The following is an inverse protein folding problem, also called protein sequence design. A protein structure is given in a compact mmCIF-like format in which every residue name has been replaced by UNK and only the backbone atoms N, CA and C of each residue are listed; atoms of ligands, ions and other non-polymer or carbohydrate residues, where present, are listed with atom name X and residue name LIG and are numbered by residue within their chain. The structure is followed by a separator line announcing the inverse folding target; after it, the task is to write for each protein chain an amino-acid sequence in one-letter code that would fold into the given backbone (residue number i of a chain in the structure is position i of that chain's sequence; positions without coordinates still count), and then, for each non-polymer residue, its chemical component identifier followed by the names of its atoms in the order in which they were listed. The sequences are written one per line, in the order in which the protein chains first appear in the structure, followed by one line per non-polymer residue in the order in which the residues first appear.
data_IF_927422647847
#
_entry.id   IF_927422647847
#
_cell.length_a   1.000
_cell.length_b   1.000
_cell.length_c   1.000
_cell.angle_alpha   90.00
_cell.angle_beta   90.00
_cell.angle_gamma   90.00
#
_symmetry.space_group_name_H-M   'P 1'
#
loop_
_entity.id
_entity.type
_entity.pdbx_description
1 polymer ?
#
# COMPACT_ATOMS: atom_id res chain seq x y z
N UNK A 1 6.05 23.74 -1.25
CA UNK A 1 4.75 24.02 -1.03
C UNK A 1 4.44 22.07 -0.54
N UNK A 2 4.32 21.93 1.28
CA UNK A 2 3.91 20.74 1.99
C UNK A 2 2.93 19.95 1.22
N UNK A 3 2.29 18.47 1.32
CA UNK A 3 1.31 18.00 0.39
C UNK A 3 0.39 18.52 1.10
N UNK A 4 0.35 18.84 2.62
CA UNK A 4 -1.32 19.01 3.14
C UNK A 4 -1.40 20.55 3.22
N UNK A 5 -1.01 21.33 2.49
CA UNK A 5 -1.20 22.41 2.32
C UNK A 5 -2.03 22.91 0.68
N UNK A 6 -1.66 22.03 -0.13
CA UNK A 6 -2.18 21.80 -1.60
C UNK A 6 -4.19 21.27 -1.07
N UNK A 7 -3.33 20.18 -0.39
CA UNK A 7 -4.99 19.19 -0.14
C UNK A 7 -5.90 20.76 0.75
N UNK A 8 -5.28 21.22 1.46
CA UNK A 8 -6.11 22.59 2.02
C UNK A 8 -6.13 23.41 1.47
N UNK A 9 -6.08 23.95 0.77
CA UNK A 9 -6.04 25.00 -0.71
C UNK A 9 -6.80 24.82 -1.28
N UNK A 10 -7.30 23.97 -2.15
CA UNK A 10 -7.70 23.05 -3.11
C UNK A 10 -9.08 23.06 -2.36
N UNK A 11 -9.22 22.20 -1.39
CA UNK A 11 -11.25 22.40 -0.63
C UNK A 11 -11.10 23.51 -0.24
N UNK A 12 -10.63 24.24 0.81
CA UNK A 12 -11.05 25.67 1.43
C UNK A 12 -11.65 26.64 -0.42
N UNK A 13 -10.63 26.54 -1.76
CA UNK A 13 -11.35 27.60 -2.61
C UNK A 13 -12.18 26.95 -3.07
N UNK A 14 -12.63 25.70 -3.47
CA UNK A 14 -13.59 24.98 -3.81
C UNK A 14 -14.83 25.35 -3.12
N UNK A 15 -15.10 25.05 -1.64
CA UNK A 15 -16.41 25.81 -0.46
C UNK A 15 -16.46 27.09 -1.12
N UNK A 16 -15.04 28.29 -0.62
CA UNK A 16 -15.87 29.30 -0.82
C UNK A 16 -16.26 30.03 -2.07
N UNK A 17 -15.70 29.06 -3.23
CA UNK A 17 -16.47 29.49 -4.64
C UNK A 17 -17.71 28.79 -4.45
N UNK A 18 -18.19 27.68 -4.26
CA UNK A 18 -19.50 27.13 -4.39
C UNK A 18 -20.47 28.15 -3.36
N UNK A 19 -20.26 28.72 -2.63
CA UNK A 19 -20.94 28.94 -1.50
C UNK A 19 -21.25 30.87 -1.66
N UNK A 20 -19.60 31.41 -2.47
CA UNK A 20 -20.00 32.57 -3.07
C UNK A 20 -21.48 33.09 -3.99
N UNK A 21 -20.98 31.77 -5.17
CA UNK A 21 -22.10 31.16 -6.45
C UNK A 21 -23.22 31.25 -5.94
N UNK A 22 -23.78 30.33 -5.13
CA UNK A 22 -24.85 29.69 -4.52
C UNK A 22 -25.73 30.91 -3.37
N UNK A 23 -25.42 31.66 -2.91
CA UNK A 23 -25.44 32.30 -1.85
C UNK A 23 -25.74 33.70 -2.97
N UNK A 24 -24.96 34.70 -3.25
CA UNK A 24 -25.35 35.68 -4.71
C UNK A 24 -26.54 35.01 -5.55
N UNK A 25 -26.57 34.23 -6.06
CA UNK A 25 -27.70 33.49 -6.49
C UNK A 25 -29.21 33.68 -6.19
N UNK A 26 -28.44 33.24 -4.58
CA UNK A 26 -29.99 32.81 -3.77
C UNK A 26 -30.59 34.58 -3.65
N UNK A 27 -30.16 35.02 -3.19
CA UNK A 27 -29.79 36.70 -2.85
C UNK A 27 -30.75 36.94 -4.07
N UNK A 28 -30.18 37.36 -5.43
CA UNK A 28 -30.59 37.72 -6.87
C UNK A 28 -32.34 37.30 -6.91
N UNK A 29 -32.16 36.14 -6.82
CA UNK A 29 -33.41 35.29 -6.96
C UNK A 29 -34.60 35.82 -6.32
N UNK A 30 -34.18 36.16 -4.86
CA UNK A 30 -35.23 36.47 -3.87
C UNK A 30 -35.77 37.62 -4.08
N UNK A 31 -34.56 38.81 -3.95
CA UNK A 31 -34.78 40.47 -4.66
C UNK A 31 -35.91 40.19 -6.02
N UNK A 32 -35.48 39.55 -7.11
CA UNK A 32 -36.30 39.54 -8.19
C UNK A 32 -37.41 39.11 -7.71
N UNK A 33 -37.32 38.32 -7.23
CA UNK A 33 -39.43 37.31 -6.44
C UNK A 33 -40.00 38.64 -5.76
N UNK A 34 -39.26 39.35 -4.67
CA UNK A 34 -40.04 40.52 -4.17
C UNK A 34 -40.27 41.50 -5.03
N UNK A 35 -39.61 42.02 -6.41
CA UNK A 35 -39.83 42.77 -6.87
C UNK A 35 -40.58 42.92 -7.84
N UNK A 36 -40.53 41.50 -8.35
CA UNK A 36 -41.60 41.12 -8.98
C UNK A 36 -43.30 41.17 -8.42
N UNK A 37 -43.62 40.72 -7.06
CA UNK A 37 -44.22 41.01 -6.39
C UNK A 37 -45.04 42.56 -5.91
N UNK A 38 -44.14 43.27 -5.68
CA UNK A 38 -44.05 44.75 -5.90
C UNK A 38 -44.80 45.79 -6.99
N UNK A 39 -44.23 45.18 -8.21
CA UNK A 39 -44.96 45.43 -9.15
C UNK A 39 -46.11 45.32 -9.42
N UNK A 40 -46.84 43.83 -9.31
CA UNK A 40 -47.97 43.19 -9.15
C UNK A 40 -48.52 43.81 -8.38
N UNK A 41 -48.27 44.03 -7.25
CA UNK A 41 -49.36 44.70 -6.46
C UNK A 41 -49.29 46.38 -6.41
N UNK A 42 -48.34 47.39 -6.81
CA UNK A 42 -48.47 48.60 -7.58
C UNK A 42 -49.58 48.78 -8.75
N UNK A 43 -49.26 47.26 -9.68
CA UNK A 43 -50.61 47.48 -10.54
C UNK A 43 -51.84 47.57 -10.67
N UNK A 44 -52.04 46.54 -9.28
CA UNK A 44 -53.24 46.26 -9.22
C UNK A 44 -54.40 47.48 -8.07
N UNK A 45 -53.22 48.02 -7.15
CA UNK A 45 -53.58 49.13 -6.74
C UNK A 45 -53.64 50.51 -7.84
N UNK A 46 -53.35 50.60 -9.05
CA UNK A 46 -53.22 52.03 -9.67
C UNK A 46 -54.78 51.48 -10.42
N UNK A 47 -55.03 50.26 -10.96
CA UNK A 47 -55.81 49.42 -11.30
C UNK A 47 -57.64 49.36 -10.37
N UNK A 48 -57.01 49.39 -9.46
CA UNK A 48 -58.20 49.62 -7.87
C UNK A 48 -58.69 51.05 -7.97
N UNK A 49 -57.87 51.85 -8.27
CA UNK A 49 -57.99 53.36 -8.27
C UNK A 49 -58.76 53.80 -9.17
N UNK A 50 -58.39 53.15 -10.72
CA UNK A 50 -58.89 53.80 -11.59
C UNK A 50 -60.35 52.87 -11.89
N UNK A 51 -60.75 51.76 -11.39
CA UNK A 51 -61.80 51.40 -11.15
C UNK A 51 -62.68 51.52 -10.07
N UNK A 52 -62.78 51.91 -9.00
CA UNK A 52 -63.28 52.96 -7.73
C UNK A 52 -64.05 54.45 -8.71
N UNK A 53 -63.17 54.94 -8.99
CA UNK A 53 -63.02 56.42 -9.46
C UNK A 53 -63.97 56.18 -11.07
N UNK A 54 -63.89 55.32 -12.19
CA UNK A 54 -65.21 54.61 -12.43
C UNK A 54 -66.18 54.52 -12.59
N UNK A 55 -66.33 53.79 -11.53
CA UNK A 55 -67.53 53.64 -10.99
C UNK A 55 -68.57 54.14 -9.77
N UNK A 56 -67.38 54.84 -8.92
CA UNK A 56 -68.17 56.31 -8.53
C UNK A 56 -68.70 57.30 -9.74
N UNK A 57 -68.09 57.85 -10.27
CA UNK A 57 -68.32 58.70 -11.52
C UNK A 57 -68.95 58.71 -12.37
N UNK A 58 -69.29 57.05 -12.47
CA UNK A 58 -70.32 56.36 -13.34
C UNK A 58 -71.66 56.53 -12.89
N UNK A 59 -71.68 56.34 -11.52
CA UNK A 59 -73.09 56.06 -10.80
C UNK A 59 -73.57 57.46 -10.26
N UNK A 60 -73.05 58.84 -11.05
CA UNK A 60 -73.70 60.00 -10.99
C UNK A 60 -74.11 60.96 -12.00
N UNK A 61 -74.84 61.35 -11.96
CA UNK A 61 -75.85 62.09 -12.76
C UNK A 61 -75.14 62.71 -14.15
N UNK A 62 -75.59 62.87 -15.63
CA UNK A 62 -74.14 63.29 -16.08
C UNK A 62 -74.28 64.76 -16.16
N UNK A 63 -75.17 65.46 -15.58
CA UNK A 63 -75.03 66.99 -15.38
C UNK A 63 -74.27 67.60 -13.88
N UNK A 64 -74.08 66.44 -13.16
CA UNK A 64 -73.38 66.53 -12.17
C UNK A 64 -72.26 67.34 -11.83
N UNK A 65 -71.22 67.11 -12.92
CA UNK A 65 -69.90 67.66 -13.13
C UNK A 65 -69.85 68.85 -13.58
N UNK A 66 -70.91 69.25 -14.56
CA UNK A 66 -71.40 70.51 -15.14
C UNK A 66 -71.64 71.92 -13.57
N UNK A 67 -72.51 71.38 -13.06
CA UNK A 67 -73.42 71.73 -11.62
C UNK A 67 -71.95 72.16 -10.69
N UNK A 68 -71.45 70.97 -10.89
CA UNK A 68 -70.41 71.31 -9.48
C UNK A 68 -68.48 71.55 -9.93
N UNK A 69 -68.55 72.29 -9.76
CA UNK A 69 -66.95 72.60 -10.55
C UNK A 69 -65.83 72.10 -9.54
N UNK A 70 -66.14 71.76 -8.50
CA UNK A 70 -65.07 71.10 -7.43
C UNK A 70 -65.61 69.14 -7.26
N UNK A 71 -66.65 68.68 -7.88
CA UNK A 71 -67.33 67.24 -7.95
C UNK A 71 -65.95 66.25 -8.14
N UNK A 72 -65.07 66.45 -8.69
CA UNK A 72 -64.14 65.49 -8.96
C UNK A 72 -62.97 65.42 -8.04
N UNK A 73 -62.73 66.40 -7.38
CA UNK A 73 -62.15 66.87 -6.16
C UNK A 73 -62.20 66.65 -4.73
N UNK A 74 -63.95 66.40 -4.56
CA UNK A 74 -64.49 66.01 -3.74
C UNK A 74 -64.76 64.33 -3.65
N UNK A 75 -64.71 63.96 -4.29
CA UNK A 75 -64.72 62.41 -4.69
C UNK A 75 -63.64 61.88 -4.31
N UNK A 76 -62.83 62.13 -5.16
CA UNK A 76 -61.13 62.00 -4.61
C UNK A 76 -60.72 62.30 -3.52
N UNK A 77 -60.74 62.97 -2.40
CA UNK A 77 -60.78 63.27 -1.51
C UNK A 77 -61.17 62.27 -0.59
N UNK A 78 -62.61 62.06 -0.72
CA UNK A 78 -63.09 60.83 -0.03
C UNK A 78 -62.79 59.65 0.20
N UNK A 79 -62.23 59.25 -1.35
CA UNK A 79 -61.78 58.18 -1.83
C UNK A 79 -60.08 58.32 -1.32
N UNK A 80 -59.38 59.11 -1.07
CA UNK A 80 -58.09 59.11 -0.78
C UNK A 80 -58.11 58.65 0.70
N UNK A 81 -59.42 59.13 1.50
CA UNK A 81 -58.98 58.24 2.79
C UNK A 81 -59.18 56.65 3.27
N UNK A 82 -59.73 56.21 2.47
CA UNK A 82 -59.36 54.97 2.02
C UNK A 82 -58.27 53.94 1.78
N UNK A 83 -57.77 54.71 0.72
CA UNK A 83 -56.59 54.48 -0.07
C UNK A 83 -54.97 54.65 0.44
N UNK A 84 -54.79 55.46 1.12
CA UNK A 84 -54.06 55.67 1.46
C UNK A 84 -53.31 55.19 3.00
N UNK A 85 -52.19 54.15 3.40
CA UNK A 85 -51.47 54.08 3.76
C UNK A 85 -50.23 55.53 4.07
N UNK A 86 -49.89 55.71 5.11
CA UNK A 86 -48.80 57.06 5.41
C UNK A 86 -47.50 57.15 4.07
N UNK A 87 -47.22 55.96 3.01
CA UNK A 87 -46.50 56.31 2.07
C UNK A 87 -46.59 55.87 1.04
N UNK A 88 -48.12 55.97 0.39
CA UNK A 88 -48.86 55.44 -0.47
C UNK A 88 -49.73 56.79 -1.21
N UNK A 89 -49.29 57.15 -2.04
CA UNK A 89 -50.66 58.30 -2.63
C UNK A 89 -50.86 57.84 -4.03
N UNK A 90 -51.51 59.04 -4.68
CA UNK A 90 -52.47 58.45 -5.65
C UNK A 90 -52.47 60.30 -6.52
N UNK A 91 -52.55 60.84 -7.75
CA UNK A 91 -52.71 61.81 -8.49
C UNK A 91 -53.82 61.51 -9.62
N UNK A 92 -54.66 62.58 -9.63
CA UNK A 92 -55.40 62.49 -11.14
C UNK A 92 -55.00 63.90 -11.79
N UNK A 93 -54.97 63.81 -13.10
CA UNK A 93 -54.79 64.47 -13.95
C UNK A 93 -55.72 64.41 -15.00
N UNK A 94 -55.52 65.72 -15.32
CA UNK A 94 -56.64 65.89 -17.17
C UNK A 94 -56.24 66.01 -18.42
N UNK A 95 -56.87 65.33 -19.17
CA UNK A 95 -56.05 65.19 -20.77
C UNK A 95 -55.19 66.49 -20.93
N UNK A 96 -54.93 67.75 -20.40
CA UNK A 96 -54.18 68.49 -20.12
C UNK A 96 -52.99 68.22 -19.59
N UNK A 97 -52.76 67.27 -18.32
CA UNK A 97 -51.94 66.45 -17.48
C UNK A 97 -51.46 67.96 -16.44
N UNK A 98 -53.28 68.67 -16.02
CA UNK A 98 -53.08 69.66 -14.97
C UNK A 98 -53.26 68.37 -14.20
N UNK A 99 -52.89 68.84 -12.97
CA UNK A 99 -53.33 68.27 -11.32
C UNK A 99 -54.95 68.37 -11.36
N UNK A 100 -55.78 67.79 -10.99
CA UNK A 100 -57.16 67.69 -10.21
C UNK A 100 -57.50 67.33 -9.04
N UNK A 101 -56.57 66.45 -8.76
CA UNK A 101 -56.50 65.82 -7.36
C UNK A 101 -54.80 65.00 -7.07
N UNK A 102 -54.79 65.52 -5.61
CA UNK A 102 -53.15 64.87 -5.96
C UNK A 102 -53.63 64.88 -3.52
N UNK A 103 -53.57 62.90 -3.47
CA UNK A 103 -53.37 62.75 -2.13
C UNK A 103 -51.80 63.31 -1.46
N UNK A 104 -50.86 63.00 -2.50
CA UNK A 104 -49.52 63.41 -1.78
C UNK A 104 -48.77 64.86 -2.68
N UNK A 105 -47.42 64.27 -2.84
CA UNK A 105 -46.48 65.65 -3.50
C UNK A 105 -46.27 64.91 -4.99
N UNK A 106 -47.66 65.75 -5.91
CA UNK A 106 -47.52 65.14 -7.70
C UNK A 106 -45.77 65.86 -7.98
N UNK A 107 -45.09 64.47 -8.58
CA UNK A 107 -44.46 64.59 -9.50
C UNK A 107 -44.34 64.93 -11.10
N UNK A 108 -44.04 66.25 -11.35
CA UNK A 108 -44.22 66.46 -12.94
C UNK A 108 -42.83 65.70 -13.91
N UNK A 109 -43.15 64.59 -14.34
CA UNK A 109 -42.35 64.15 -15.61
C UNK A 109 -43.39 63.41 -16.61
N UNK A 110 -43.24 64.22 -17.74
CA UNK A 110 -43.60 63.90 -18.71
C UNK A 110 -43.84 62.83 -19.41
N UNK A 111 -42.65 62.19 -19.48
CA UNK A 111 -42.49 60.73 -20.49
C UNK A 111 -43.18 59.30 -20.14
N UNK A 112 -44.17 59.64 -18.48
CA UNK A 112 -44.62 58.38 -18.41
C UNK A 112 -46.19 58.51 -18.91
N UNK A 113 -46.85 59.78 -19.09
CA UNK A 113 -47.74 60.21 -19.44
C UNK A 113 -47.70 59.75 -21.35
N UNK A 114 -46.72 60.15 -21.70
CA UNK A 114 -46.86 59.83 -23.01
C UNK A 114 -46.57 58.58 -23.64
N UNK A 115 -45.89 57.39 -22.62
CA UNK A 115 -45.86 56.22 -22.88
C UNK A 115 -47.57 55.22 -22.31
N UNK A 116 -48.54 56.05 -21.31
CA UNK A 116 -49.71 55.43 -20.78
C UNK A 116 -50.89 55.29 -21.77
N UNK A 117 -51.53 54.87 -22.14
CA UNK A 117 -52.64 54.90 -23.11
C UNK A 117 -53.46 54.71 -22.61
N UNK A 118 -54.51 54.10 -23.42
CA UNK A 118 -56.17 53.48 -23.25
C UNK A 118 -56.36 51.98 -22.51
N UNK A 119 -55.38 51.15 -22.69
CA UNK A 119 -55.20 49.94 -21.63
C UNK A 119 -53.52 49.90 -21.61
N UNK A 120 -52.85 50.49 -21.54
CA UNK A 120 -51.33 50.26 -21.23
C UNK A 120 -50.75 51.43 -20.14
N UNK A 121 -50.52 50.48 -19.00
CA UNK A 121 -50.03 51.35 -17.71
C UNK A 121 -48.23 51.54 -17.89
N UNK A 122 -47.96 52.94 -17.84
CA UNK A 122 -46.51 53.57 -17.91
C UNK A 122 -45.66 53.20 -16.63
N UNK A 123 -44.83 52.12 -16.19
CA UNK A 123 -44.20 52.53 -15.33
C UNK A 123 -42.85 52.85 -14.93
N UNK A 124 -42.24 53.26 -13.72
CA UNK A 124 -40.96 53.55 -13.45
C UNK A 124 -40.79 53.95 -12.15
N UNK A 125 -39.34 53.53 -11.21
CA UNK A 125 -38.96 52.83 -9.96
C UNK A 125 -37.69 54.28 -10.29
N UNK A 126 -38.11 54.99 -9.49
CA UNK A 126 -37.15 56.84 -8.85
C UNK A 126 -36.45 56.56 -7.22
N UNK A 127 -35.57 56.72 -6.99
CA UNK A 127 -34.71 56.96 -5.50
C UNK A 127 -35.31 58.58 -5.22
N UNK A 128 -36.09 59.14 -4.09
CA UNK A 128 -36.27 60.37 -3.71
C UNK A 128 -35.56 60.23 -2.34
N UNK A 129 -34.39 61.06 -1.67
CA UNK A 129 -33.58 60.64 -0.66
C UNK A 129 -33.18 59.68 -0.39
N UNK A 130 -33.41 58.65 0.51
CA UNK A 130 -33.34 57.11 0.57
C UNK A 130 -33.88 56.15 0.26
N UNK A 131 -35.06 56.63 -0.16
CA UNK A 131 -36.74 56.18 -0.38
C UNK A 131 -36.31 55.58 -1.55
N UNK A 132 -36.77 54.19 -2.26
CA UNK A 132 -37.18 53.96 -3.39
C UNK A 132 -38.71 53.84 -3.72
N UNK A 133 -39.53 54.29 -4.64
CA UNK A 133 -40.52 54.58 -5.06
C UNK A 133 -40.98 53.87 -6.48
N UNK A 134 -42.18 52.91 -6.64
CA UNK A 134 -42.83 52.58 -8.04
C UNK A 134 -43.71 53.50 -7.91
N UNK A 135 -43.74 54.68 -9.59
CA UNK A 135 -44.81 55.23 -9.78
C UNK A 135 -45.32 54.27 -11.22
N UNK A 136 -46.91 53.87 -11.31
CA UNK A 136 -47.43 54.04 -12.26
C UNK A 136 -48.48 55.10 -12.37
N UNK A 137 -48.74 55.25 -14.26
CA UNK A 137 -49.22 56.06 -14.78
C UNK A 137 -50.32 55.04 -15.68
N UNK A 138 -51.67 55.30 -15.46
CA UNK A 138 -52.25 54.85 -16.53
C UNK A 138 -53.45 56.08 -16.90
N UNK A 139 -54.14 55.51 -18.11
CA UNK A 139 -55.44 56.35 -18.54
C UNK A 139 -56.23 55.49 -18.74
N UNK A 140 -57.20 56.51 -18.47
CA UNK A 140 -58.89 56.07 -18.39
C UNK A 140 -59.84 57.39 -19.07
N UNK A 141 -60.66 56.74 -19.73
CA UNK A 141 -61.78 57.33 -19.90
C UNK A 141 -63.30 57.36 -18.93
N UNK A 142 -63.89 58.45 -18.11
CA UNK A 142 -64.96 58.08 -17.36
C UNK A 142 -66.31 58.20 -18.21
N UNK A 143 -67.00 57.48 -17.92
CA UNK A 143 -68.49 57.35 -18.49
C UNK A 143 -69.45 58.39 -18.70
N UNK A 144 -69.18 59.45 -17.19
CA UNK A 144 -69.99 60.10 -17.06
C UNK A 144 -69.76 61.75 -17.97
N UNK A 145 -68.69 62.08 -18.04
CA UNK A 145 -68.08 63.01 -18.50
C UNK A 145 -67.42 63.11 -20.30
N UNK A 146 -67.08 61.90 -20.22
CA UNK A 146 -66.67 61.32 -22.18
C UNK A 146 -64.72 61.56 -21.86
N UNK A 147 -64.56 62.82 -20.79
CA UNK A 147 -63.53 63.28 -20.68
C UNK A 147 -62.03 61.98 -20.39
N UNK A 148 -61.27 62.05 -20.56
CA UNK A 148 -59.60 61.36 -20.52
C UNK A 148 -59.15 62.10 -19.16
N UNK A 149 -58.41 60.98 -18.19
CA UNK A 149 -57.67 61.19 -17.13
C UNK A 149 -56.31 60.30 -16.76
N UNK A 150 -55.93 60.84 -16.84
CA UNK A 150 -54.82 59.89 -16.09
C UNK A 150 -54.47 59.53 -14.57
N UNK A 151 -54.47 58.69 -14.62
CA UNK A 151 -54.39 58.02 -12.92
C UNK A 151 -53.10 57.38 -12.74
N UNK A 152 -52.06 58.18 -11.76
CA UNK A 152 -51.19 58.22 -11.03
C UNK A 152 -50.68 57.77 -9.90
N UNK A 153 -50.14 56.60 -9.28
CA UNK A 153 -49.76 56.06 -8.30
C UNK A 153 -48.63 55.81 -7.93
N UNK A 154 -48.03 55.88 -6.48
CA UNK A 154 -46.70 56.18 -5.97
C UNK A 154 -46.66 55.17 -4.87
N UNK A 155 -45.89 54.28 -5.19
CA UNK A 155 -45.94 53.02 -4.13
C UNK A 155 -44.42 53.11 -3.19
N UNK A 156 -44.53 53.37 -2.13
CA UNK A 156 -43.46 53.38 -1.21
C UNK A 156 -42.75 51.52 -1.54
N UNK A 157 -41.78 51.38 -2.06
CA UNK A 157 -40.93 49.92 -2.35
C UNK A 157 -39.65 49.77 -1.77
N UNK A 158 -39.66 50.44 -0.64
CA UNK A 158 -37.85 50.71 0.00
C UNK A 158 -38.12 49.35 0.88
N UNK A 159 -39.27 48.98 0.83
CA UNK A 159 -38.98 47.85 1.97
C UNK A 159 -38.20 46.11 1.37
N UNK A 160 -38.57 46.32 -0.07
CA UNK A 160 -37.82 45.25 -0.65
C UNK A 160 -36.29 45.41 -1.06
N UNK A 161 -35.32 46.49 -0.77
CA UNK A 161 -34.16 47.15 -0.53
C UNK A 161 -33.63 46.93 0.50
N UNK A 162 -34.51 47.02 1.69
CA UNK A 162 -33.90 46.87 3.27
C UNK A 162 -34.08 45.69 3.30
N UNK A 163 -34.89 44.89 3.11
CA UNK A 163 -34.86 43.40 3.44
C UNK A 163 -32.94 42.69 2.45
N UNK A 164 -33.32 43.27 1.13
CA UNK A 164 -32.35 42.83 0.30
C UNK A 164 -30.77 43.09 1.01
N UNK A 165 -30.54 43.96 1.87
CA UNK A 165 -29.89 45.20 2.73
C UNK A 165 -29.09 44.06 3.42
N UNK A 166 -30.40 43.52 4.48
CA UNK A 166 -30.20 42.78 5.59
C UNK A 166 -29.94 41.24 5.34
N UNK A 167 -30.49 40.82 4.12
CA UNK A 167 -30.16 39.28 3.70
C UNK A 167 -29.11 39.04 3.28
N UNK A 168 -28.05 40.25 2.19
CA UNK A 168 -27.02 40.23 2.12
C UNK A 168 -25.99 40.16 2.94
N UNK A 169 -26.18 41.51 4.25
CA UNK A 169 -25.70 41.09 5.70
C UNK A 169 -25.74 40.31 6.24
N UNK A 170 -26.53 39.95 6.64
CA UNK A 170 -26.78 38.52 7.22
C UNK A 170 -25.99 37.01 6.12
N UNK A 171 -26.21 36.91 5.26
CA UNK A 171 -25.60 36.17 4.34
C UNK A 171 -23.67 36.48 4.42
N UNK A 172 -23.18 37.74 4.59
CA UNK A 172 -21.78 37.71 4.64
C UNK A 172 -21.30 37.44 6.30
N UNK A 173 -22.17 37.55 7.35
CA UNK A 173 -21.88 37.07 8.66
C UNK A 173 -21.58 35.15 8.52
N UNK A 174 -22.95 34.63 7.69
CA UNK A 174 -22.85 32.89 7.81
C UNK A 174 -21.09 33.08 6.98
N UNK A 175 -21.34 33.52 6.01
CA UNK A 175 -19.94 33.26 4.91
C UNK A 175 -19.07 32.90 5.76
N UNK A 176 -18.63 34.03 6.51
CA UNK A 176 -17.78 34.21 7.69
C UNK A 176 -17.36 33.03 8.31
N UNK A 177 -18.27 33.09 9.24
CA UNK A 177 -18.71 31.49 9.78
C UNK A 177 -18.12 30.31 9.14
N UNK A 178 -18.36 30.07 7.85
CA UNK A 178 -18.61 29.04 7.35
C UNK A 178 -16.82 28.93 6.94
N UNK A 179 -16.56 29.91 7.02
CA UNK A 179 -15.18 29.70 5.95
C UNK A 179 -14.32 29.52 6.98
N UNK A 180 -14.35 30.02 8.16
CA UNK A 180 -13.78 29.93 9.19
C UNK A 180 -13.90 28.47 10.15
N UNK A 181 -15.11 27.69 10.17
CA UNK A 181 -15.29 26.91 10.31
C UNK A 181 -14.52 25.71 9.42
N UNK A 182 -15.07 26.09 8.27
CA UNK A 182 -14.18 24.68 6.84
C UNK A 182 -12.86 24.89 7.16
N UNK A 183 -11.97 26.39 7.35
CA UNK A 183 -10.42 26.02 7.50
C UNK A 183 -10.19 25.73 8.63
N UNK A 184 -10.83 25.72 9.73
CA UNK A 184 -10.60 24.91 10.91
C UNK A 184 -10.71 23.34 10.71
N UNK A 185 -11.53 22.91 9.99
CA UNK A 185 -11.54 21.57 9.57
C UNK A 185 -10.88 20.61 9.17
N UNK A 186 -10.82 21.87 7.66
CA UNK A 186 -9.77 21.23 6.87
C UNK A 186 -8.25 21.49 6.81
N UNK A 187 -7.87 21.94 8.52
CA UNK A 187 -6.38 22.13 8.62
C UNK A 187 -6.65 20.81 9.70
N UNK A 188 -7.77 20.82 9.97
CA UNK A 188 -7.06 19.29 11.46
C UNK A 188 -7.48 17.86 10.54
N UNK A 189 -8.01 17.63 9.38
CA UNK A 189 -8.30 16.53 8.26
C UNK A 189 -7.14 16.59 8.00
N UNK A 190 -6.47 17.63 6.95
CA UNK A 190 -5.08 17.53 6.41
C UNK A 190 -3.72 16.95 7.12
N UNK A 191 -4.01 17.42 8.83
CA UNK A 191 -2.87 17.34 9.82
C UNK A 191 -3.02 15.76 9.67
N UNK A 192 -4.21 15.41 10.10
CA UNK A 192 -4.38 13.71 10.68
C UNK A 192 -4.14 12.83 9.15
N UNK A 193 -4.41 13.40 8.39
CA UNK A 193 -4.15 12.10 7.12
C UNK A 193 -2.54 11.86 6.80
N UNK A 194 -2.19 13.36 6.50
CA UNK A 194 -0.53 13.64 6.76
C UNK A 194 0.09 13.00 7.64
N UNK A 195 -0.20 12.80 8.71
CA UNK A 195 0.48 12.39 10.07
C UNK A 195 1.31 10.90 9.65
N UNK A 196 -0.48 10.04 9.50
CA UNK A 196 0.03 8.91 9.09
C UNK A 196 1.24 8.56 7.70
N UNK A 197 1.10 9.47 6.84
CA UNK A 197 1.66 9.09 5.63
C UNK A 197 3.52 9.79 6.24
N UNK A 198 3.16 10.48 7.33
CA UNK A 198 4.59 10.90 7.68
C UNK A 198 5.29 10.10 8.52
N UNK A 199 4.62 9.26 9.18
CA UNK A 199 4.77 8.24 10.16
C UNK A 199 5.74 6.96 9.39
N UNK A 200 4.76 6.28 8.30
CA UNK A 200 5.23 5.89 7.48
C UNK A 200 6.39 5.95 6.63
N UNK A 201 6.49 7.17 6.19
CA UNK A 201 8.20 7.40 5.59
C UNK A 201 9.42 7.78 6.50
N UNK A 202 8.91 7.66 7.74
CA UNK A 202 9.69 8.09 8.64
C UNK A 202 10.81 6.77 8.86
N UNK A 203 9.49 5.38 9.00
CA UNK A 203 9.95 4.25 9.13
C UNK A 203 10.67 3.67 8.32
N UNK A 204 10.23 3.99 6.84
CA UNK A 204 10.78 3.31 5.97
C UNK A 204 12.61 4.13 5.46
N UNK A 205 12.20 5.36 5.61
CA UNK A 205 13.84 5.89 5.90
C UNK A 205 14.43 5.24 7.10
N UNK A 206 14.35 5.04 8.24
CA UNK A 206 14.91 4.15 9.25
C UNK A 206 15.11 2.89 9.07
N UNK A 207 14.27 2.05 8.60
CA UNK A 207 14.47 0.91 7.65
C UNK A 207 15.95 0.88 6.43
N UNK A 208 15.67 2.06 5.45
CA UNK A 208 16.98 2.19 4.66
C UNK A 208 18.56 2.70 5.41
N UNK A 209 17.75 3.35 6.34
CA UNK A 209 19.47 3.82 7.32
C UNK A 209 20.24 3.06 7.93
N UNK A 210 19.41 1.22 7.57
CA UNK A 210 19.97 0.10 8.05
C UNK A 210 19.38 -0.60 9.69
N UNK A 211 18.31 0.35 10.45
CA UNK A 211 17.44 -0.22 11.13
C UNK A 211 16.53 -1.55 10.48
N UNK A 212 17.02 -2.47 10.42
CA UNK A 212 16.28 -3.37 10.07
C UNK A 212 15.10 -3.83 10.96
N UNK A 213 14.86 -3.89 12.20
CA UNK A 213 13.38 -4.15 12.83
C UNK A 213 13.08 -2.72 12.54
N UNK A 214 12.73 -1.50 11.99
CA UNK A 214 11.87 -0.24 12.20
C UNK A 214 10.31 -1.08 11.44
N UNK A 215 9.77 -1.20 12.36
CA UNK A 215 8.13 -1.46 11.55
C UNK A 215 7.16 -0.62 11.38
N UNK A 216 6.06 -0.05 10.86
CA UNK A 216 5.15 0.68 10.80
C UNK A 216 3.66 -0.41 12.19
N UNK A 217 3.07 1.00 12.82
CA UNK A 217 1.96 0.30 13.39
C UNK A 217 1.09 0.19 12.33
N UNK A 218 0.07 -1.11 12.03
CA UNK A 218 -0.89 -0.72 11.44
C UNK A 218 -2.39 -0.54 11.86
N UNK A 219 -2.87 0.98 11.90
CA UNK A 219 -3.87 0.96 11.91
C UNK A 219 -5.00 1.25 11.39
N UNK A 220 -6.45 1.42 10.87
CA UNK A 220 -7.32 1.06 10.50
C UNK A 220 -7.71 -0.02 9.42
N UNK A 221 -8.41 0.17 8.01
CA UNK A 221 -8.56 -0.69 7.22
C UNK A 221 -8.37 0.38 5.78
N UNK A 222 -7.99 1.37 5.85
CA UNK A 222 -7.63 2.26 4.66
C UNK A 222 -6.61 1.84 3.62
N UNK A 223 -6.62 2.61 2.76
CA UNK A 223 -5.14 2.83 1.60
C UNK A 223 -3.88 2.61 2.41
N UNK A 224 -3.90 3.82 3.51
CA UNK A 224 -2.41 3.63 4.13
C UNK A 224 -2.32 2.50 5.14
N UNK A 225 -3.04 2.26 6.14
CA UNK A 225 -3.03 0.77 6.53
C UNK A 225 -2.47 -0.67 5.28
N UNK A 226 -3.13 -0.52 4.36
CA UNK A 226 -2.85 -1.57 3.23
C UNK A 226 -1.14 -1.37 2.92
N UNK A 227 -1.04 -0.12 2.91
CA UNK A 227 0.37 0.39 2.41
C UNK A 227 1.80 -0.18 3.17
N UNK A 228 0.61 0.15 4.50
CA UNK A 228 1.69 -0.40 5.78
C UNK A 228 2.44 -2.29 6.33
N UNK A 229 1.11 -2.33 5.97
CA UNK A 229 1.53 -4.00 5.79
C UNK A 229 2.05 -4.12 4.77
N UNK A 230 1.89 -3.61 3.95
CA UNK A 230 2.95 -4.37 2.41
C UNK A 230 4.65 -3.57 2.71
N UNK A 231 4.45 -2.58 3.22
CA UNK A 231 5.87 -2.31 3.80
C UNK A 231 6.50 -3.27 4.84
N UNK A 232 5.52 -3.44 5.96
CA UNK A 232 6.49 -4.55 6.80
C UNK A 232 6.36 -5.98 5.73
N UNK A 233 5.68 -6.31 5.50
CA UNK A 233 5.71 -7.91 5.02
C UNK A 233 7.21 -7.65 3.92
N UNK A 234 6.96 -6.48 2.55
CA UNK A 234 8.44 -6.28 2.47
C UNK A 234 9.62 -6.22 3.55
N UNK A 235 9.99 -5.74 4.42
CA UNK A 235 10.61 -5.16 5.80
C UNK A 235 11.02 -6.84 6.56
N UNK A 236 10.26 -7.81 6.30
CA UNK A 236 10.41 -8.92 7.05
C UNK A 236 10.98 -9.50 5.68
N UNK A 237 10.93 -10.17 4.99
CA UNK A 237 11.39 -10.92 3.80
C UNK A 237 12.68 -10.51 3.46
N UNK A 238 12.73 -9.46 3.61
CA UNK A 238 14.22 -8.38 3.45
C UNK A 238 15.61 -8.75 4.35
N UNK A 239 14.36 -8.94 6.25
CA UNK A 239 15.59 -9.37 7.02
C UNK A 239 15.89 -10.70 6.52
N UNK A 240 14.71 -11.55 6.54
CA UNK A 240 14.83 -13.09 6.50
C UNK A 240 15.82 -13.28 5.13
N UNK A 241 16.34 -12.80 4.12
CA UNK A 241 17.02 -12.77 2.90
C UNK A 241 18.64 -12.01 3.57
N UNK A 242 18.56 -11.42 4.22
CA UNK A 242 19.79 -10.76 5.05
C UNK A 242 20.36 -11.51 5.49
N UNK A 243 19.54 -12.43 6.52
CA UNK A 243 19.87 -13.51 7.89
C UNK A 243 20.23 -14.55 6.82
N UNK A 244 19.60 -14.97 5.66
CA UNK A 244 20.28 -16.49 5.00
C UNK A 244 21.43 -16.17 4.81
N UNK A 245 21.60 -14.86 3.95
CA UNK A 245 23.00 -14.32 3.04
C UNK A 245 24.34 -14.42 4.13
N UNK A 246 23.61 -13.78 5.11
CA UNK A 246 24.95 -13.68 6.73
C UNK A 246 24.91 -15.28 7.12
N UNK A 247 24.60 -15.46 7.14
CA UNK A 247 24.36 -17.50 7.59
C UNK A 247 25.43 -17.74 6.47
N UNK A 248 24.86 -17.96 5.50
CA UNK A 248 25.88 -18.58 3.64
C UNK A 248 27.13 -17.92 3.95
N UNK A 249 27.11 -16.53 4.41
CA UNK A 249 28.77 -15.60 4.28
C UNK A 249 29.59 -16.54 5.68
N UNK A 250 29.14 -16.86 6.35
CA UNK A 250 29.78 -16.84 7.45
C UNK A 250 30.24 -18.68 7.84
N UNK A 251 29.40 -19.38 7.08
CA UNK A 251 29.36 -20.89 6.34
C UNK A 251 30.85 -20.71 5.70
N UNK A 252 30.56 -19.52 4.42
CA UNK A 252 31.73 -19.47 4.10
C UNK A 252 33.16 -19.31 4.00
N UNK A 253 33.03 -18.59 5.13
CA UNK A 253 34.18 -18.00 5.69
C UNK A 253 34.91 -19.30 6.73
N UNK A 254 33.58 -19.97 7.11
CA UNK A 254 34.41 -21.01 8.25
C UNK A 254 34.84 -21.83 7.27
N UNK A 255 34.28 -22.85 6.21
CA UNK A 255 34.56 -23.69 5.80
C UNK A 255 36.20 -23.38 4.68
N UNK A 256 36.36 -21.95 4.26
CA UNK A 256 37.69 -21.76 4.18
C UNK A 256 38.61 -21.54 4.98
N UNK A 257 38.27 -21.24 6.07
CA UNK A 257 39.58 -20.73 7.32
C UNK A 257 39.90 -22.42 8.08
N UNK A 258 38.74 -23.25 7.66
CA UNK A 258 39.62 -25.19 7.70
C UNK A 258 39.83 -25.95 6.91
N UNK A 259 39.63 -25.44 5.74
CA UNK A 259 40.81 -25.85 4.25
C UNK A 259 41.81 -25.30 4.47
N UNK A 260 41.92 -24.48 4.57
CA UNK A 260 43.54 -23.27 4.76
C UNK A 260 44.34 -24.34 5.68
N UNK A 261 43.55 -24.64 7.07
CA UNK A 261 44.35 -25.04 8.28
C UNK A 261 44.62 -26.67 7.50
N UNK A 262 43.76 -27.35 7.06
CA UNK A 262 43.73 -29.02 6.53
C UNK A 262 44.56 -28.97 5.68
N UNK A 263 45.21 -27.86 4.66
CA UNK A 263 46.11 -27.94 3.46
C UNK A 263 47.51 -27.88 4.14
N UNK A 264 47.37 -26.64 4.89
CA UNK A 264 49.31 -26.05 5.79
C UNK A 264 49.22 -27.47 6.38
N UNK A 265 49.32 -27.93 7.52
CA UNK A 265 49.44 -28.94 8.07
C UNK A 265 50.56 -30.32 7.18
N UNK A 266 49.75 -31.10 6.28
CA UNK A 266 50.72 -31.86 5.21
C UNK A 266 51.72 -31.31 4.27
N UNK A 267 51.39 -29.60 4.27
CA UNK A 267 52.57 -29.04 3.36
C UNK A 267 53.85 -28.64 4.08
N UNK A 268 53.03 -28.51 5.11
CA UNK A 268 54.49 -28.06 6.41
C UNK A 268 55.06 -29.17 6.95
N UNK A 269 54.54 -30.52 6.72
CA UNK A 269 55.63 -31.85 7.16
C UNK A 269 56.22 -32.18 5.64
N UNK A 270 55.49 -32.05 4.75
CA UNK A 270 56.29 -32.27 3.27
C UNK A 270 57.55 -31.69 3.09
N UNK A 271 57.43 -30.28 3.41
CA UNK A 271 58.31 -29.42 3.25
C UNK A 271 59.75 -29.28 4.57
N UNK A 272 59.28 -29.56 5.83
CA UNK A 272 59.71 -30.29 6.48
C UNK A 272 60.90 -31.63 6.78
N UNK A 273 60.08 -32.75 5.86
CA UNK A 273 60.77 -34.03 5.87
C UNK A 273 61.75 -33.72 4.65
N UNK A 274 61.34 -32.67 3.37
CA UNK A 274 62.20 -32.80 2.75
C UNK A 274 63.56 -31.88 2.87
N UNK A 275 63.39 -31.03 3.65
CA UNK A 275 64.76 -30.08 4.07
C UNK A 275 65.61 -31.08 4.90
N UNK A 276 64.36 -32.07 6.01
CA UNK A 276 65.49 -33.38 6.76
C UNK A 276 66.47 -33.59 5.53
N UNK A 277 66.16 -34.00 4.31
CA UNK A 277 66.89 -34.59 3.46
C UNK A 277 67.53 -34.09 2.81
N UNK A 278 67.05 -33.03 3.06
CA UNK A 278 68.32 -31.92 1.89
C UNK A 278 69.51 -31.67 2.79
N UNK A 279 69.47 -31.33 3.87
CA UNK A 279 70.25 -30.74 4.92
C UNK A 279 70.97 -31.62 6.12
N UNK A 280 70.18 -32.81 6.25
CA UNK A 280 71.11 -33.50 7.54
C UNK A 280 71.45 -34.86 6.83
N UNK A 281 72.91 -35.15 7.09
CA UNK A 281 73.16 -36.39 6.90
C UNK A 281 72.56 -37.67 7.66
N UNK A 282 71.36 -38.64 6.82
CA UNK A 282 70.34 -39.35 7.23
C UNK A 282 70.72 -40.79 7.13
N UNK A 283 70.61 -41.44 7.97
CA UNK A 283 71.05 -43.37 8.08
C UNK A 283 70.04 -43.38 6.82
N UNK A 284 70.04 -44.80 5.71
CA UNK A 284 69.38 -45.18 4.62
C UNK A 284 67.78 -45.38 5.07
N UNK A 285 67.72 -46.12 6.22
CA UNK A 285 66.38 -46.22 6.69
C UNK A 285 65.46 -44.67 7.17
N UNK A 286 66.31 -43.53 7.95
CA UNK A 286 65.65 -42.56 8.05
C UNK A 286 65.35 -41.55 6.60
N UNK A 287 66.55 -41.36 5.80
CA UNK A 287 65.95 -41.14 4.26
C UNK A 287 64.49 -42.39 3.66
N UNK A 288 64.68 -43.39 3.76
CA UNK A 288 63.08 -44.38 3.77
C UNK A 288 62.08 -43.52 4.27
N UNK A 289 62.23 -43.74 5.32
CA UNK A 289 60.51 -43.00 6.56
C UNK A 289 60.49 -41.31 5.99
N UNK A 290 61.36 -40.65 6.18
CA UNK A 290 61.48 -39.54 5.50
C UNK A 290 60.66 -38.73 3.97
N UNK A 291 60.95 -40.12 3.38
CA UNK A 291 60.65 -39.90 1.31
C UNK A 291 59.37 -40.61 1.66
N UNK A 292 59.39 -41.72 2.70
CA UNK A 292 57.70 -42.54 2.46
C UNK A 292 56.86 -41.77 3.34
N UNK A 293 57.06 -40.33 4.31
CA UNK A 293 56.11 -39.32 4.99
C UNK A 293 56.08 -38.26 4.00
N UNK A 294 56.87 -37.98 3.16
CA UNK A 294 56.56 -36.98 1.98
C UNK A 294 55.31 -37.68 1.18
N UNK A 295 55.50 -38.63 0.43
CA UNK A 295 54.59 -39.77 -0.53
C UNK A 295 53.14 -39.76 0.36
N UNK A 296 53.18 -39.95 1.43
CA UNK A 296 51.69 -40.16 2.40
C UNK A 296 51.09 -39.15 2.26
N UNK A 297 52.15 -37.70 2.66
CA UNK A 297 50.98 -36.97 3.01
C UNK A 297 50.99 -35.82 1.95
N UNK A 298 51.69 -36.49 0.57
CA UNK A 298 50.65 -35.74 -0.63
C UNK A 298 50.22 -36.47 -1.46
N UNK A 299 50.06 -37.98 -1.07
CA UNK A 299 48.62 -39.12 -1.31
C UNK A 299 47.09 -38.20 -0.55
N UNK A 300 47.73 -37.61 0.94
CA UNK A 300 46.36 -37.35 1.39
C UNK A 300 45.96 -36.04 0.72
N UNK A 301 46.72 -35.40 0.51
CA UNK A 301 46.97 -33.66 -0.45
C UNK A 301 46.29 -34.29 -1.38
N UNK A 302 46.03 -35.04 -2.12
CA UNK A 302 45.75 -35.27 -3.99
C UNK A 302 44.33 -36.23 -3.17
N UNK A 303 43.92 -36.91 -2.41
CA UNK A 303 42.83 -37.42 -2.11
C UNK A 303 41.55 -36.35 -1.50
N UNK A 304 42.66 -35.12 -0.63
CA UNK A 304 41.45 -34.03 -0.17
C UNK A 304 41.39 -33.07 -1.24
N UNK A 305 41.75 -32.88 -1.96
CA UNK A 305 41.80 -32.01 -3.50
C UNK A 305 40.94 -32.80 -4.16
N UNK A 306 40.49 -33.69 -4.63
CA UNK A 306 39.06 -34.99 -5.23
C UNK A 306 37.77 -34.45 -4.66
N UNK A 307 38.10 -34.79 -3.14
CA UNK A 307 36.95 -34.39 -2.08
C UNK A 307 36.30 -33.19 -2.43
N UNK A 308 37.61 -32.75 -2.50
CA UNK A 308 36.59 -30.92 -2.51
C UNK A 308 36.50 -30.63 -3.84
N UNK A 309 36.94 -31.11 -5.20
CA UNK A 309 36.70 -30.91 -6.40
C UNK A 309 35.05 -31.49 -6.56
N UNK A 310 34.78 -32.69 -6.22
CA UNK A 310 33.59 -33.46 -5.89
C UNK A 310 32.51 -32.70 -5.26
N UNK A 311 32.74 -31.78 -3.89
CA UNK A 311 31.92 -31.04 -3.41
C UNK A 311 31.29 -29.72 -4.07
N UNK A 312 32.58 -28.87 -4.47
CA UNK A 312 32.31 -27.96 -5.59
C UNK A 312 31.08 -28.12 -6.95
N UNK A 313 31.78 -29.02 -7.72
CA UNK A 313 31.02 -30.09 -8.74
C UNK A 313 29.92 -30.47 -8.29
N UNK A 314 29.21 -31.03 -7.51
CA UNK A 314 27.64 -31.27 -6.55
C UNK A 314 26.98 -29.77 -6.62
N UNK A 315 27.77 -29.01 -6.01
CA UNK A 315 27.23 -27.52 -6.28
C UNK A 315 26.50 -26.90 -7.64
N UNK A 316 27.27 -27.36 -8.57
CA UNK A 316 27.41 -26.77 -9.96
C UNK A 316 26.39 -27.43 -10.84
N UNK A 317 26.28 -28.68 -10.72
CA UNK A 317 25.79 -29.24 -11.69
C UNK A 317 24.32 -29.43 -11.40
N UNK A 318 23.92 -29.99 -12.75
CA UNK A 318 22.54 -30.21 -13.39
C UNK A 318 22.48 -31.77 -13.36
N UNK A 319 21.74 -32.19 -12.17
CA UNK A 319 21.79 -33.79 -12.08
C UNK A 319 21.26 -34.86 -13.49
N UNK A 320 21.78 -35.85 -13.62
CA UNK A 320 21.45 -36.04 -14.51
C UNK A 320 20.46 -37.96 -14.03
N UNK A 321 18.95 -37.31 -13.39
CA UNK A 321 18.20 -38.18 -12.66
C UNK A 321 18.04 -39.33 -13.58
N UNK A 322 17.90 -40.87 -13.35
CA UNK A 322 17.67 -42.28 -14.14
C UNK A 322 17.59 -42.90 -13.10
N UNK A 323 16.91 -44.25 -13.69
CA UNK A 323 16.00 -45.56 -13.02
C UNK A 323 17.71 -46.19 -12.52
N UNK A 324 18.09 -46.38 -11.91
CA UNK A 324 19.30 -47.13 -10.86
C UNK A 324 18.83 -48.30 -10.21
N UNK A 325 18.87 -49.51 -10.63
CA UNK A 325 18.70 -50.97 -10.41
C UNK A 325 19.59 -51.20 -8.67
N UNK A 326 18.70 -51.63 -7.77
CA UNK A 326 19.43 -51.90 -6.05
C UNK A 326 20.84 -52.94 -6.78
N UNK A 327 20.45 -53.54 -7.70
CA UNK A 327 22.00 -54.95 -8.02
C UNK A 327 22.79 -54.21 -8.44
N UNK A 328 22.27 -53.16 -9.43
CA UNK A 328 23.99 -52.55 -9.81
C UNK A 328 24.51 -51.95 -9.03
N UNK A 329 23.93 -51.40 -8.09
CA UNK A 329 24.64 -50.63 -6.51
C UNK A 329 25.24 -51.81 -6.05
N UNK A 330 24.86 -52.66 -5.43
CA UNK A 330 25.82 -54.12 -5.04
C UNK A 330 26.58 -54.79 -5.81
N UNK A 331 26.80 -54.98 -6.81
CA UNK A 331 27.21 -55.53 -8.33
C UNK A 331 28.60 -54.23 -8.00
N UNK A 332 29.05 -53.11 -7.73
CA UNK A 332 29.72 -52.28 -8.08
C UNK A 332 30.17 -51.70 -7.26
N UNK A 333 29.58 -51.84 -5.49
CA UNK A 333 30.57 -51.34 -4.64
C UNK A 333 31.44 -52.63 -3.33
N UNK A 334 30.82 -54.03 -4.03
CA UNK A 334 31.49 -55.14 -3.53
C UNK A 334 32.64 -55.18 -3.80
N UNK A 335 32.97 -55.03 -4.99
CA UNK A 335 34.18 -55.07 -5.74
C UNK A 335 35.10 -54.23 -5.36
N UNK A 336 34.72 -52.82 -5.34
CA UNK A 336 35.40 -51.72 -5.04
C UNK A 336 36.02 -51.87 -3.73
N UNK A 337 34.90 -52.21 -2.87
CA UNK A 337 35.60 -52.24 -1.38
C UNK A 337 36.27 -53.30 -0.76
N UNK A 338 36.00 -54.57 -1.74
CA UNK A 338 36.74 -55.53 -1.31
C UNK A 338 38.02 -55.82 -0.77
N UNK A 339 39.33 -55.00 -1.31
CA UNK A 339 40.74 -54.47 -0.96
C UNK A 339 41.03 -54.18 0.24
N UNK A 340 40.28 -53.17 0.47
CA UNK A 340 40.14 -51.78 1.84
C UNK A 340 39.29 -52.64 2.77
N UNK A 341 38.56 -53.33 2.57
CA UNK A 341 37.90 -54.13 3.58
C UNK A 341 38.94 -55.82 4.02
N UNK A 342 39.52 -56.28 3.26
CA UNK A 342 40.43 -57.47 3.93
C UNK A 342 41.49 -56.32 4.66
N UNK A 343 42.29 -55.55 3.84
CA UNK A 343 43.25 -54.87 4.62
C UNK A 343 42.90 -54.65 5.79
N UNK A 344 41.61 -54.19 5.82
CA UNK A 344 41.68 -54.54 7.82
C UNK A 344 40.98 -55.74 8.75
N UNK A 345 41.13 -56.12 7.88
CA UNK A 345 39.78 -57.78 8.17
C UNK A 345 38.41 -57.48 8.49
N UNK A 346 37.77 -56.81 8.01
CA UNK A 346 36.31 -56.27 8.28
C UNK A 346 35.77 -57.02 7.32
N UNK A 347 34.27 -57.53 7.85
CA UNK A 347 33.32 -58.21 6.59
C UNK A 347 32.35 -57.34 6.35
N UNK A 348 31.99 -57.36 4.74
CA UNK A 348 30.78 -57.02 4.35
C UNK A 348 29.69 -57.95 4.06
N UNK A 349 28.89 -57.61 4.98
CA UNK A 349 27.68 -58.12 4.25
C UNK A 349 26.44 -57.26 3.82
N UNK A 350 26.23 -57.59 2.58
CA UNK A 350 25.55 -56.58 1.50
C UNK A 350 23.85 -57.08 0.80
N UNK A 351 22.57 -56.54 1.55
CA UNK A 351 21.37 -57.13 1.17
C UNK A 351 20.71 -56.12 0.64
N UNK A 352 20.70 -56.06 -0.59
CA UNK A 352 19.70 -54.21 -0.85
C UNK A 352 18.14 -55.37 -1.69
N UNK A 353 17.18 -55.08 -1.19
CA UNK A 353 16.18 -55.72 -1.87
C UNK A 353 15.84 -55.38 -3.08
N UNK A 354 15.40 -56.33 -4.07
CA UNK A 354 15.54 -55.59 -5.55
C UNK A 354 14.26 -54.88 -5.76
N UNK A 355 14.90 -53.20 -6.01
CA UNK A 355 13.94 -51.90 -6.42
C UNK A 355 14.72 -50.90 -7.84
N UNK A 356 14.05 -50.08 -8.04
CA UNK A 356 14.43 -48.89 -8.90
C UNK A 356 14.71 -47.72 -7.86
N UNK A 357 15.97 -47.38 -8.47
CA UNK A 357 15.55 -45.84 -7.29
C UNK A 357 15.79 -44.87 -8.28
N UNK A 358 15.10 -43.78 -7.63
CA UNK A 358 15.48 -42.98 -9.45
C UNK A 358 16.51 -41.70 -8.24
N UNK A 359 17.76 -41.93 -9.12
CA UNK A 359 19.02 -40.73 -9.24
C UNK A 359 20.01 -40.85 -9.58
N UNK A 360 20.85 -40.57 -9.35
CA UNK A 360 22.40 -40.49 -10.58
C UNK A 360 23.10 -41.44 -9.40
N UNK A 361 23.03 -42.30 -10.48
CA UNK A 361 24.41 -43.69 -9.89
C UNK A 361 25.38 -43.73 -9.39
N UNK A 362 26.52 -42.76 -10.37
CA UNK A 362 27.34 -42.46 -9.50
C UNK A 362 27.44 -41.51 -8.08
N UNK A 363 26.26 -40.45 -8.27
CA UNK A 363 26.66 -40.30 -6.60
C UNK A 363 25.93 -40.80 -5.51
N UNK A 364 25.00 -41.81 -5.76
CA UNK A 364 24.61 -42.86 -5.39
C UNK A 364 25.57 -43.96 -4.72
N UNK A 365 26.53 -44.34 -5.14
CA UNK A 365 27.74 -45.37 -5.82
C UNK A 365 28.41 -44.52 -4.57
N UNK A 366 29.11 -42.83 -4.63
CA UNK A 366 29.61 -42.12 -4.05
C UNK A 366 28.94 -42.09 -2.53
N UNK A 367 27.98 -42.03 -2.15
CA UNK A 367 27.33 -42.10 -0.85
C UNK A 367 27.37 -43.46 -0.14
N UNK A 368 27.29 -44.43 -0.47
CA UNK A 368 27.31 -45.60 -0.23
C UNK A 368 28.92 -46.44 -0.03
N UNK A 369 30.14 -45.68 -0.92
CA UNK A 369 30.85 -45.71 -0.81
C UNK A 369 31.36 -44.89 0.44
N UNK A 370 31.62 -44.00 1.00
CA UNK A 370 31.64 -43.20 1.80
C UNK A 370 31.17 -43.62 3.05
N UNK A 371 29.77 -44.09 3.03
CA UNK A 371 29.41 -44.79 4.70
C UNK A 371 30.10 -45.81 5.06
N UNK A 372 30.03 -46.93 3.51
CA UNK A 372 30.82 -47.89 4.22
C UNK A 372 32.41 -47.96 4.75
N UNK A 373 32.94 -46.62 4.08
CA UNK A 373 34.33 -46.68 4.18
C UNK A 373 34.69 -45.47 5.68
N UNK A 374 33.05 -44.98 6.08
CA UNK A 374 33.17 -44.17 7.53
C UNK A 374 33.19 -46.09 8.65
N UNK A 375 32.29 -46.78 8.10
CA UNK A 375 31.87 -48.02 8.94
C UNK A 375 33.10 -48.58 9.02
N UNK A 376 33.93 -48.73 7.74
CA UNK A 376 35.33 -49.73 8.02
C UNK A 376 36.04 -49.26 8.62
N UNK A 377 36.27 -47.52 9.04
CA UNK A 377 37.40 -46.75 9.62
C UNK A 377 36.94 -46.83 11.27
N UNK A 378 35.65 -46.95 11.52
CA UNK A 378 35.22 -47.50 12.81
C UNK A 378 35.43 -48.30 13.49
N UNK A 379 35.38 -49.68 12.49
CA UNK A 379 35.08 -51.05 12.89
C UNK A 379 36.63 -51.39 13.56
N UNK A 380 36.55 -52.32 14.18
CA UNK A 380 37.99 -53.27 14.60
C UNK A 380 38.16 -54.41 14.09
N UNK A 381 39.63 -54.98 13.65
CA UNK A 381 39.77 -56.30 13.15
C UNK A 381 38.81 -57.43 13.55
N UNK A 382 37.87 -58.03 12.40
CA UNK A 382 36.94 -59.44 12.85
C UNK A 382 34.93 -58.53 13.23
N UNK A 383 35.20 -57.40 13.13
CA UNK A 383 34.28 -57.02 12.66
C UNK A 383 33.53 -57.04 11.82
N UNK A 384 32.27 -56.72 11.32
CA UNK A 384 31.01 -57.10 10.32
C UNK A 384 30.26 -55.83 10.30
N UNK A 385 30.49 -55.41 8.85
CA UNK A 385 29.36 -54.37 8.69
C UNK A 385 28.97 -54.75 7.55
N UNK A 386 26.90 -54.21 7.89
CA UNK A 386 25.66 -54.30 7.93
C UNK A 386 25.07 -53.45 6.92
N UNK A 387 24.81 -53.95 5.68
CA UNK A 387 23.69 -53.22 4.56
C UNK A 387 22.92 -53.56 4.33
N UNK A 388 21.38 -52.82 4.48
CA UNK A 388 20.44 -53.79 4.35
C UNK A 388 20.09 -52.53 3.16
N UNK A 389 18.71 -53.09 2.35
CA UNK A 389 18.31 -52.62 1.53
C UNK A 389 16.82 -52.59 1.92
N UNK A 390 15.55 -51.95 2.00
CA UNK A 390 14.67 -52.44 1.69
C UNK A 390 12.87 -51.80 0.92
N UNK A 391 12.26 -51.38 0.50
CA UNK A 391 11.06 -50.88 -0.08
C UNK A 391 10.46 -50.74 1.91
N UNK A 392 9.92 -49.45 1.69
CA UNK A 392 9.12 -49.03 2.31
C UNK A 392 7.88 -47.46 1.53
N UNK A 393 6.80 -48.42 0.97
CA UNK A 393 5.93 -47.47 0.28
C UNK A 393 6.88 -46.99 -0.81
N UNK A 394 6.52 -45.46 -0.97
CA UNK A 394 7.13 -45.04 -2.07
C UNK A 394 8.76 -44.12 -1.94
N UNK A 395 9.24 -45.37 -0.32
CA UNK A 395 10.65 -44.87 -0.31
C UNK A 395 11.64 -45.92 -0.64
N UNK A 396 12.56 -45.89 -0.67
CA UNK A 396 13.79 -46.61 -0.44
C UNK A 396 14.54 -46.51 0.47
N UNK A 397 14.93 -47.59 1.71
CA UNK A 397 15.10 -47.33 2.71
C UNK A 397 16.81 -48.14 2.80
N UNK A 398 18.00 -47.51 3.01
CA UNK A 398 19.43 -48.48 3.02
C UNK A 398 19.39 -47.81 4.10
N UNK A 399 20.32 -48.99 4.78
CA UNK A 399 20.65 -49.15 6.59
C UNK A 399 22.24 -49.26 6.01
N UNK A 400 23.44 -48.90 6.57
CA UNK A 400 24.18 -49.08 7.10
C UNK A 400 24.74 -49.54 8.52
N UNK A 401 25.03 -50.31 8.75
CA UNK A 401 24.91 -50.31 10.47
C UNK A 401 26.93 -51.25 10.47
N UNK A 402 27.83 -50.27 11.95
CA UNK A 402 28.84 -51.16 12.29
C UNK A 402 29.17 -51.20 13.49
N UNK A 403 29.68 -52.07 13.91
CA UNK A 403 29.92 -52.42 15.67
C UNK A 403 31.17 -51.81 15.87
N UNK A 404 31.40 -50.57 15.14
CA UNK A 404 32.97 -49.33 15.95
C UNK A 404 32.52 -49.03 16.86
N UNK A 405 33.04 -47.69 16.97
CA UNK A 405 33.23 -47.38 18.12
C UNK A 405 32.58 -46.34 18.44
N UNK A 406 31.44 -46.41 17.55
CA UNK A 406 30.60 -45.10 17.78
C UNK A 406 30.44 -43.89 17.80
N UNK A 407 29.82 -42.84 18.16
CA UNK A 407 29.67 -41.29 17.71
C UNK A 407 29.09 -40.89 18.78
N UNK A 408 29.45 -40.04 19.66
CA UNK A 408 28.97 -39.17 21.20
C UNK A 408 27.71 -38.59 20.10
N UNK A 409 26.49 -38.64 21.40
CA UNK A 409 25.35 -38.11 20.92
C UNK A 409 25.04 -36.27 20.44
N UNK A 410 26.25 -35.58 21.52
CA UNK A 410 25.70 -34.17 21.18
C UNK A 410 27.01 -34.00 19.55
N UNK A 411 27.86 -34.95 19.16
CA UNK A 411 28.25 -34.37 18.25
C UNK A 411 27.82 -35.06 16.72
N UNK A 412 26.83 -35.66 16.86
CA UNK A 412 25.74 -36.11 15.58
C UNK A 412 25.34 -34.90 14.55
N UNK A 413 24.99 -33.87 15.47
CA UNK A 413 24.95 -32.52 14.62
C UNK A 413 26.13 -31.93 13.91
N UNK A 414 26.91 -32.61 14.63
CA UNK A 414 28.56 -31.77 13.72
C UNK A 414 29.16 -32.45 12.67
N UNK A 415 28.94 -33.75 12.74
CA UNK A 415 29.76 -34.85 12.01
C UNK A 415 29.33 -34.06 9.74
N UNK A 416 28.35 -33.69 10.18
CA UNK A 416 28.15 -32.66 8.76
C UNK A 416 28.34 -31.59 8.23
N UNK A 417 29.24 -31.38 9.18
CA UNK A 417 30.08 -29.62 8.63
C UNK A 417 31.25 -30.35 8.09
N UNK A 418 32.08 -29.93 6.89
CA UNK A 418 33.09 -30.05 6.32
C UNK A 418 34.48 -29.64 6.99
N UNK A 419 34.90 -30.65 6.56
CA UNK A 419 36.36 -30.67 8.14
C UNK A 419 36.09 -31.28 9.67
N UNK A 420 35.22 -31.37 9.57
CA UNK A 420 34.32 -32.06 11.16
C UNK A 420 35.00 -33.42 11.16
N UNK A 421 35.65 -33.48 12.48
CA UNK A 421 36.20 -34.83 12.82
C UNK A 421 35.99 -34.65 14.52
N UNK A 422 35.07 -36.07 14.72
CA UNK A 422 35.37 -36.37 16.27
C UNK A 422 36.16 -36.44 17.03
N UNK A 423 37.59 -37.75 16.61
CA UNK A 423 38.73 -37.87 16.84
C UNK A 423 39.85 -37.41 15.70
N UNK A 424 40.66 -36.40 15.53
CA UNK A 424 41.34 -35.60 14.96
C UNK A 424 42.92 -36.07 14.61
N UNK A 425 42.88 -36.85 16.07
CA UNK A 425 44.36 -37.29 16.11
C UNK A 425 44.36 -39.51 14.94
N UNK A 426 43.29 -39.80 15.24
CA UNK A 426 43.32 -41.06 14.59
C UNK A 426 42.82 -41.07 13.29
N UNK A 427 41.65 -40.14 12.98
CA UNK A 427 41.09 -39.96 11.76
C UNK A 427 42.22 -39.30 11.01
N UNK A 428 43.36 -38.46 11.62
CA UNK A 428 44.66 -38.17 10.48
C UNK A 428 45.16 -39.10 9.91
N UNK A 429 45.51 -40.49 10.56
CA UNK A 429 46.41 -41.84 10.54
C UNK A 429 45.56 -42.73 9.93
N UNK A 430 44.23 -42.80 9.57
CA UNK A 430 43.57 -43.41 8.41
C UNK A 430 43.12 -42.09 7.52
N UNK A 431 43.96 -41.22 7.18
CA UNK A 431 43.53 -40.52 5.64
C UNK A 431 42.63 -39.68 5.91
N UNK A 432 41.46 -39.82 6.64
CA UNK A 432 39.66 -38.79 6.58
C UNK A 432 40.35 -37.76 6.69
N UNK A 433 40.20 -36.97 5.44
CA UNK A 433 39.75 -35.26 6.11
C UNK A 433 38.55 -34.73 6.53
N UNK A 434 37.58 -35.24 6.95
CA UNK A 434 36.14 -34.71 7.90
C UNK A 434 35.26 -34.20 6.13
N UNK A 435 35.65 -34.72 5.40
CA UNK A 435 34.48 -34.25 4.36
C UNK A 435 33.71 -35.40 3.27
N UNK A 436 33.94 -37.03 3.91
CA UNK A 436 33.42 -37.47 3.38
C UNK A 436 31.51 -37.64 3.67
N UNK A 437 31.51 -37.20 5.16
CA UNK A 437 30.02 -37.12 5.92
C UNK A 437 29.10 -35.54 4.67
N UNK A 438 30.11 -34.95 5.17
CA UNK A 438 29.34 -33.21 4.30
C UNK A 438 29.37 -34.03 2.76
N UNK A 439 30.23 -34.36 2.21
CA UNK A 439 29.65 -35.00 0.87
C UNK A 439 28.55 -35.86 1.06
N UNK A 440 28.36 -36.58 1.99
CA UNK A 440 26.86 -37.51 2.03
C UNK A 440 26.12 -36.76 2.12
N UNK A 441 25.95 -35.91 2.80
CA UNK A 441 24.94 -35.01 3.26
C UNK A 441 24.09 -34.31 1.76
N UNK A 442 25.19 -33.44 1.32
CA UNK A 442 25.07 -32.67 0.07
C UNK A 442 24.35 -33.82 -0.89
N UNK A 443 24.99 -35.10 -0.93
CA UNK A 443 24.48 -35.91 -2.30
C UNK A 443 22.94 -36.59 -1.87
N UNK A 444 22.27 -36.44 -0.18
CA UNK A 444 21.28 -36.70 0.16
C UNK A 444 20.45 -35.32 -0.06
N UNK A 445 20.63 -34.29 -0.22
CA UNK A 445 20.39 -32.89 -0.18
C UNK A 445 19.56 -32.83 -1.57
N UNK A 446 20.69 -33.40 -2.53
CA UNK A 446 20.27 -33.21 -4.28
C UNK A 446 19.75 -34.25 -4.24
N UNK A 447 19.17 -35.28 -3.77
CA UNK A 447 18.31 -36.52 -4.13
C UNK A 447 17.09 -36.43 -3.50
N UNK A 448 16.87 -35.13 -2.38
CA UNK A 448 15.11 -35.10 -2.00
C UNK A 448 15.65 -36.24 -1.12
N UNK A 449 16.65 -36.70 -0.29
CA UNK A 449 16.76 -38.14 0.63
C UNK A 449 16.59 -37.31 2.01
N UNK A 450 16.19 -38.62 2.97
CA UNK A 450 16.55 -37.82 3.71
C UNK A 450 17.49 -38.84 4.90
N UNK A 451 18.36 -38.62 5.95
CA UNK A 451 19.32 -39.42 6.92
C UNK A 451 18.77 -39.76 8.09
N UNK A 452 18.64 -41.12 9.11
CA UNK A 452 18.38 -40.68 10.48
C UNK A 452 20.07 -41.68 11.01
N UNK A 453 20.57 -41.02 11.95
CA UNK A 453 22.05 -41.36 12.56
C UNK A 453 21.47 -42.05 13.76
N UNK A 454 21.32 -43.13 14.19
CA UNK A 454 21.51 -43.96 15.84
C UNK A 454 22.69 -44.41 15.78
N UNK A 455 23.58 -44.06 16.82
CA UNK A 455 24.69 -44.38 17.79
C UNK A 455 25.17 -44.29 18.80
N UNK A 456 25.53 -45.52 19.57
CA UNK A 456 26.30 -45.51 20.70
C UNK A 456 27.49 -45.53 21.29
N UNK A 457 28.36 -45.08 21.90
CA UNK A 457 29.63 -44.81 22.23
C UNK A 457 30.55 -46.34 22.51
N UNK A 458 30.77 -46.89 21.88
CA UNK A 458 31.89 -48.33 21.48
C UNK A 458 30.64 -49.40 21.37
N UNK A 459 29.42 -49.31 21.05
CA UNK A 459 28.61 -50.13 20.85
C UNK A 459 28.78 -50.59 18.89
N UNK A 460 28.37 -49.09 18.19
CA UNK A 460 28.38 -48.87 16.67
C UNK A 460 27.44 -47.30 16.52
N UNK A 461 27.58 -47.53 15.16
CA UNK A 461 27.03 -46.84 14.38
C UNK A 461 25.66 -47.11 13.51
N UNK A 462 24.51 -46.96 13.27
CA UNK A 462 23.70 -47.47 12.12
C UNK A 462 23.07 -45.96 11.41
N UNK A 463 23.29 -45.84 9.98
CA UNK A 463 23.15 -44.89 9.57
C UNK A 463 21.80 -45.10 8.49
N UNK A 464 20.66 -44.46 8.37
CA UNK A 464 19.26 -44.95 7.80
C UNK A 464 19.32 -43.83 6.75
N UNK A 465 19.34 -44.32 5.21
CA UNK A 465 19.39 -43.38 4.57
C UNK A 465 17.55 -43.73 3.82
N UNK A 466 16.72 -42.49 3.62
CA UNK A 466 15.34 -42.69 2.86
C UNK A 466 15.29 -42.08 1.48
N UNK A 467 15.69 -43.07 0.52
CA UNK A 467 15.70 -42.44 -0.94
C UNK A 467 14.10 -42.45 -1.76
N UNK A 468 13.57 -41.71 -1.92
CA UNK A 468 12.57 -41.45 -3.13
C UNK A 468 11.96 -42.61 -4.32
N UNK A 469 11.43 -43.33 -4.65
CA UNK A 469 11.03 -44.35 -5.58
C UNK A 469 11.02 -43.97 -6.66
N UNK A 470 9.94 -43.09 -6.59
CA UNK A 470 9.42 -42.20 -7.77
C UNK A 470 9.86 -40.45 -7.91
N UNK A 471 10.91 -40.48 -9.18
CA UNK A 471 10.62 -38.91 -9.21
C UNK A 471 9.41 -38.08 -9.39
N UNK A 472 9.78 -37.33 -8.05
CA UNK A 472 8.40 -36.34 -7.90
C UNK A 472 8.85 -34.91 -9.18
N UNK A 473 8.17 -34.35 -9.89
CA UNK A 473 8.54 -33.66 -10.53
C UNK A 473 8.30 -32.34 -10.15
#
# INVERSE_FOLDING_TARGET
MKFYWKIFISFFILIATAFSICGTWMISASFRASYHREIESGNNKNEMVRMSLGNIVGSMPADYFTKHKNAMKEICSSFAVSFGGDSDFFTIYDDRRNVVYSSGKPQNNDVLFTKAGKNKSARKIYKSKDTYYLRIVSYTILPSDLKGYYVETVTNINNIYLQRQEMTRMYHYIMFIILVSCMILSLALSYFLTYRVRVLSASTRSFADGDLNSRVQVHGQDEIATLAADFNRMADSLQEKIDEISMHAKNQEAFTAAFAHELKTPLTSIIGYAELLRTMDLSQEEKWQAADYIFSQGKRLESLSYKLLDLFVLQQQELTFAPVSSSELTDAIVPMMKQNLAAKDVMLSMHLAPATLYGDKDLLLSLLINLIDNARKASSSGDTITVLGYSDNDYYCISVQDTGKGIPADEIDNITKPFYMVDKSRSRKEGGAGLGMSLCYEILRLHHAQWHIESELHIGTTITITIPQTGKE
#
